data_IF_456403047023
#
_entry.id   IF_456403047023
#
_cell.length_a   1.000
_cell.length_b   1.000
_cell.length_c   1.000
_cell.angle_alpha   90.00
_cell.angle_beta   90.00
_cell.angle_gamma   90.00
#
_symmetry.space_group_name_H-M   'P 1'
#
loop_
_entity.id
_entity.type
_entity.pdbx_description
1 polymer ?
#
# COMPACT_ATOMS: atom_id res chain seq x y z
N UNK A 1 19.78 -3.94 -4.86
CA UNK A 1 20.59 -5.34 -5.62
C UNK A 1 19.97 -5.82 -5.91
N UNK A 2 20.57 -6.99 -6.83
CA UNK A 2 19.76 -8.15 -7.91
C UNK A 2 20.75 -9.39 -7.30
N UNK A 3 20.66 -10.46 -7.18
CA UNK A 3 21.11 -11.70 -7.02
C UNK A 3 20.32 -12.43 -8.33
N UNK A 4 20.77 -12.88 -9.47
CA UNK A 4 19.97 -14.13 -10.30
C UNK A 4 21.15 -14.93 -10.83
N UNK A 5 20.21 -16.32 -10.84
CA UNK A 5 20.97 -17.74 -10.71
C UNK A 5 20.07 -18.15 -12.13
N UNK A 6 20.72 -18.80 -13.10
CA UNK A 6 20.54 -19.82 -14.12
C UNK A 6 21.24 -20.89 -13.84
N UNK A 7 20.11 -22.45 -14.34
CA UNK A 7 21.07 -23.76 -13.86
C UNK A 7 20.41 -24.16 -14.97
N UNK A 8 21.41 -24.79 -15.52
CA UNK A 8 20.70 -25.94 -16.69
C UNK A 8 20.62 -27.78 -16.60
N UNK A 9 19.83 -28.04 -16.00
CA UNK A 9 19.23 -29.22 -15.31
C UNK A 9 19.58 -30.41 -16.16
N UNK A 10 19.02 -30.21 -17.28
CA UNK A 10 19.55 -31.23 -18.18
C UNK A 10 18.74 -30.68 -19.84
N UNK A 11 19.17 -31.57 -21.05
CA UNK A 11 18.64 -30.78 -22.11
C UNK A 11 17.56 -30.29 -21.86
N UNK A 12 17.08 -28.90 -22.58
CA UNK A 12 15.73 -28.01 -22.48
C UNK A 12 14.96 -27.70 -21.05
N UNK A 13 15.55 -28.24 -19.53
CA UNK A 13 15.20 -27.54 -18.57
C UNK A 13 16.14 -27.03 -18.43
N UNK A 14 15.55 -25.55 -18.35
CA UNK A 14 16.31 -24.84 -16.78
C UNK A 14 15.81 -24.44 -15.97
N UNK A 15 16.21 -24.60 -14.53
CA UNK A 15 15.90 -23.36 -13.51
C UNK A 15 16.65 -22.15 -13.29
N UNK A 16 15.49 -21.27 -12.66
CA UNK A 16 15.75 -19.44 -12.37
C UNK A 16 15.86 -19.29 -10.77
N UNK A 17 16.10 -18.67 -10.90
CA UNK A 17 16.14 -17.62 -9.59
C UNK A 17 16.59 -16.72 -9.51
N UNK A 18 15.99 -15.32 -8.40
CA UNK A 18 16.59 -14.37 -8.43
C UNK A 18 15.97 -13.85 -6.86
N UNK A 19 16.56 -12.66 -6.29
CA UNK A 19 16.18 -12.16 -5.15
C UNK A 19 16.46 -10.99 -5.75
N UNK A 20 16.07 -10.08 -4.72
CA UNK A 20 16.66 -8.46 -5.22
C UNK A 20 15.83 -7.15 -4.24
N UNK A 21 16.27 -6.36 -3.93
CA UNK A 21 15.33 -5.31 -3.22
C UNK A 21 15.35 -3.96 -4.28
N UNK A 22 14.45 -3.08 -3.96
CA UNK A 22 14.32 -1.86 -4.43
C UNK A 22 13.83 -0.70 -3.53
N UNK A 23 13.99 0.17 -4.17
CA UNK A 23 13.53 1.15 -3.50
C UNK A 23 12.46 2.50 -4.11
N UNK A 24 11.54 3.05 -3.49
CA UNK A 24 11.32 4.22 -4.31
C UNK A 24 10.97 5.69 -3.58
N UNK A 25 11.73 6.57 -3.80
CA UNK A 25 12.03 7.99 -3.10
C UNK A 25 10.59 8.58 -3.26
N UNK A 26 10.28 9.03 -2.02
CA UNK A 26 9.07 10.64 -1.59
C UNK A 26 9.23 11.23 -2.98
N UNK A 27 7.92 11.36 -3.12
CA UNK A 27 7.55 12.46 -4.93
C UNK A 27 7.72 13.87 -4.55
N UNK A 28 8.41 15.10 -4.97
CA UNK A 28 8.56 16.36 -4.30
C UNK A 28 6.77 16.82 -4.10
N UNK A 29 6.32 16.53 -5.00
CA UNK A 29 4.71 17.08 -3.84
C UNK A 29 4.23 16.34 -2.75
N UNK A 30 5.06 15.06 -1.99
CA UNK A 30 4.86 14.56 -0.86
C UNK A 30 5.93 15.29 -0.02
N UNK A 31 7.02 15.83 -0.82
CA UNK A 31 7.76 16.59 0.27
C UNK A 31 7.66 17.96 0.56
N UNK A 32 6.87 18.49 0.09
CA UNK A 32 7.05 19.98 -0.21
C UNK A 32 6.11 20.44 -0.90
N UNK A 33 4.92 20.13 -0.87
CA UNK A 33 3.29 20.97 -1.49
C UNK A 33 3.05 21.98 -0.25
N UNK A 34 2.60 22.86 -0.46
CA UNK A 34 2.05 24.11 0.19
C UNK A 34 0.82 23.01 0.80
N UNK A 35 0.46 23.93 2.14
CA UNK A 35 -1.06 23.50 2.77
C UNK A 35 -2.16 23.99 1.94
N UNK A 36 -2.83 22.43 1.73
CA UNK A 36 -3.97 23.53 1.13
C UNK A 36 -5.60 23.09 1.91
N UNK A 37 -6.82 23.35 1.79
CA UNK A 37 -7.64 23.31 2.85
C UNK A 37 -8.99 22.31 1.82
N UNK A 38 -9.28 21.53 2.83
CA UNK A 38 -10.61 20.87 2.24
C UNK A 38 -11.54 20.68 3.05
N UNK A 39 -13.19 20.13 2.67
CA UNK A 39 -14.31 20.32 3.91
C UNK A 39 -14.36 18.49 3.56
N UNK A 40 -13.75 17.85 4.18
CA UNK A 40 -14.09 16.48 4.24
C UNK A 40 -15.26 16.13 5.02
N UNK A 41 -15.91 15.27 4.60
CA UNK A 41 -17.19 14.14 5.03
C UNK A 41 -16.31 13.24 5.76
N UNK A 42 -17.34 12.53 6.59
CA UNK A 42 -17.13 11.66 7.38
C UNK A 42 -18.12 11.42 8.71
N UNK A 43 -17.80 10.49 9.24
CA UNK A 43 -18.78 9.95 10.12
C UNK A 43 -18.06 9.47 11.66
N UNK A 44 -18.42 10.32 12.63
CA UNK A 44 -17.20 10.24 13.62
C UNK A 44 -18.13 9.01 14.57
N UNK A 45 -17.72 8.17 14.52
CA UNK A 45 -18.01 6.81 15.61
C UNK A 45 -17.91 7.32 16.85
N UNK A 46 -16.83 7.60 17.22
CA UNK A 46 -16.20 8.09 18.67
C UNK A 46 -16.79 9.07 19.56
N UNK A 47 -17.84 10.30 18.36
CA UNK A 47 -18.52 11.01 19.31
C UNK A 47 -20.46 10.11 19.34
N UNK A 48 -20.55 9.21 18.15
CA UNK A 48 -21.73 8.63 18.29
C UNK A 48 -21.92 7.69 19.14
N UNK A 49 -20.70 6.99 19.32
CA UNK A 49 -20.40 5.98 20.92
C UNK A 49 -20.29 6.76 21.86
N UNK A 50 -20.10 7.84 22.40
CA UNK A 50 -20.22 8.62 23.30
C UNK A 50 -21.56 9.73 23.69
N UNK A 51 -21.94 9.55 22.36
CA UNK A 51 -23.37 9.92 22.83
C UNK A 51 -24.37 8.81 22.86
N UNK A 52 -24.22 7.47 22.99
CA UNK A 52 -24.81 6.19 23.10
C UNK A 52 -25.84 6.03 21.19
N UNK A 53 -24.79 6.62 20.46
CA UNK A 53 -25.91 6.09 18.89
C UNK A 53 -25.15 5.16 18.35
N UNK A 54 -26.15 4.01 17.70
CA UNK A 54 -25.70 2.98 17.24
C UNK A 54 -24.62 3.68 15.76
N UNK A 55 -23.62 2.36 15.40
CA UNK A 55 -22.62 2.61 14.01
C UNK A 55 -23.77 2.99 13.27
N UNK A 56 -24.81 1.96 12.62
CA UNK A 56 -25.66 2.28 11.54
C UNK A 56 -26.38 4.02 11.60
N UNK A 57 -26.86 4.10 12.85
CA UNK A 57 -27.57 5.48 12.99
C UNK A 57 -26.21 6.78 12.91
N UNK A 58 -25.32 6.76 13.00
CA UNK A 58 -24.17 7.65 12.95
C UNK A 58 -24.42 8.77 11.49
N UNK A 59 -24.29 10.05 11.79
CA UNK A 59 -24.76 10.75 11.02
C UNK A 59 -23.30 11.27 10.12
N UNK A 60 -23.10 11.25 9.05
CA UNK A 60 -22.14 12.52 8.44
C UNK A 60 -21.85 13.66 8.46
N UNK A 61 -20.67 13.88 9.12
CA UNK A 61 -20.46 15.22 8.82
C UNK A 61 -19.25 15.43 7.98
N UNK A 62 -19.15 17.55 8.28
CA UNK A 62 -18.26 17.55 7.62
C UNK A 62 -17.29 18.25 8.61
N UNK A 63 -16.21 18.30 8.54
CA UNK A 63 -14.93 18.98 9.03
C UNK A 63 -13.99 19.75 8.09
N UNK A 64 -13.48 21.06 8.89
CA UNK A 64 -12.23 21.72 8.38
C UNK A 64 -11.02 20.39 7.77
N UNK A 65 -10.46 20.75 6.86
CA UNK A 65 -9.20 19.92 7.00
C UNK A 65 -8.28 20.34 6.24
N UNK A 66 -6.98 20.57 6.81
CA UNK A 66 -6.04 20.79 6.34
C UNK A 66 -4.97 19.54 5.44
N UNK A 67 -4.84 19.85 3.92
CA UNK A 67 -3.63 18.82 3.61
C UNK A 67 -2.51 19.09 3.32
N UNK A 68 -1.56 18.93 3.96
CA UNK A 68 0.36 19.06 3.82
C UNK A 68 0.86 18.36 3.18
N UNK A 69 2.30 18.70 3.00
CA UNK A 69 3.21 17.88 2.67
C UNK A 69 4.00 17.23 3.90
N UNK A 70 4.63 15.95 4.09
CA UNK A 70 5.57 15.42 4.88
C UNK A 70 6.90 15.52 4.88
N UNK A 71 7.43 16.47 5.04
CA UNK A 71 9.17 16.43 4.53
C UNK A 71 9.63 14.78 5.31
N UNK A 72 9.03 14.31 5.99
CA UNK A 72 9.91 13.55 6.75
C UNK A 72 9.40 12.07 6.65
N UNK A 73 9.01 12.24 5.20
CA UNK A 73 8.84 10.84 4.59
C UNK A 73 10.28 10.03 4.11
N UNK A 74 10.08 8.44 4.56
CA UNK A 74 11.18 7.76 4.06
C UNK A 74 10.78 7.42 2.71
N UNK A 75 11.60 6.56 2.01
CA UNK A 75 11.22 5.66 0.95
C UNK A 75 10.16 4.42 1.30
N UNK A 76 9.77 4.25 0.16
CA UNK A 76 9.21 2.66 0.26
C UNK A 76 10.51 2.16 -0.11
N UNK A 77 10.43 0.49 0.51
CA UNK A 77 11.34 -0.16 -0.02
C UNK A 77 10.70 -1.82 -0.11
N UNK A 78 11.38 -2.79 -1.39
CA UNK A 78 10.75 -3.88 -1.53
C UNK A 78 12.09 -5.24 -1.41
N UNK A 79 11.37 -5.96 -1.36
CA UNK A 79 11.97 -7.10 -1.46
C UNK A 79 11.65 -7.99 -2.58
N UNK A 80 12.15 -8.61 -3.46
CA UNK A 80 11.59 -9.90 -4.47
C UNK A 80 12.09 -10.66 -4.54
N UNK A 81 11.48 -12.03 -4.71
CA UNK A 81 12.18 -13.62 -4.65
C UNK A 81 11.22 -13.63 -5.96
N UNK A 82 11.66 -14.54 -6.94
CA UNK A 82 11.43 -15.58 -7.75
C UNK A 82 12.04 -16.66 -8.21
N UNK A 83 11.71 -17.73 -8.40
CA UNK A 83 11.69 -19.19 -8.30
C UNK A 83 11.07 -19.89 -9.76
N UNK A 84 11.32 -20.50 -10.32
CA UNK A 84 11.19 -20.66 -11.78
C UNK A 84 11.58 -22.20 -12.77
N UNK A 85 11.25 -22.48 -13.40
CA UNK A 85 11.48 -23.55 -14.32
C UNK A 85 11.37 -23.36 -15.60
N UNK A 86 11.82 -23.17 -16.41
CA UNK A 86 11.81 -23.19 -18.37
C UNK A 86 11.91 -24.89 -18.48
N UNK A 87 10.63 -25.37 -19.10
CA UNK A 87 11.26 -26.63 -20.09
C UNK A 87 10.39 -26.17 -21.71
N UNK A 88 11.66 -26.91 -22.17
CA UNK A 88 12.06 -26.23 -23.44
C UNK A 88 11.83 -27.37 -25.10
N UNK A 89 11.19 -28.26 -25.45
CA UNK A 89 11.27 -29.25 -26.42
C UNK A 89 10.53 -28.81 -27.52
N UNK A 90 11.84 -28.49 -28.79
CA UNK A 90 11.60 -28.14 -30.06
C UNK A 90 11.11 -26.53 -30.42
N UNK A 91 10.23 -26.50 -30.90
CA UNK A 91 9.37 -25.63 -31.32
C UNK A 91 8.43 -25.02 -29.88
N UNK A 92 8.39 -25.89 -28.78
CA UNK A 92 7.53 -25.48 -27.59
C UNK A 92 8.22 -25.41 -26.46
N UNK A 93 7.80 -24.09 -25.77
CA UNK A 93 8.52 -24.20 -23.72
C UNK A 93 7.05 -23.66 -23.30
N UNK A 94 7.35 -24.42 -21.91
CA UNK A 94 6.86 -24.22 -21.40
C UNK A 94 7.69 -23.62 -20.05
N UNK A 95 7.12 -22.44 -19.31
CA UNK A 95 7.76 -21.64 -17.71
C UNK A 95 6.67 -21.57 -16.95
N UNK A 96 7.29 -21.94 -15.72
CA UNK A 96 6.17 -21.85 -14.40
C UNK A 96 7.44 -20.96 -13.57
N UNK A 97 7.12 -20.07 -12.77
CA UNK A 97 7.44 -19.08 -11.63
C UNK A 97 6.40 -19.04 -10.90
N UNK A 98 7.02 -19.04 -9.73
CA UNK A 98 6.70 -18.55 -8.24
C UNK A 98 7.56 -17.07 -8.10
N UNK A 99 6.45 -16.43 -7.31
CA UNK A 99 6.98 -14.94 -7.04
C UNK A 99 6.72 -14.74 -5.16
N UNK A 100 7.67 -14.06 -5.06
CA UNK A 100 6.76 -13.08 -3.85
C UNK A 100 7.59 -11.50 -3.90
N UNK A 101 6.85 -10.59 -3.88
CA UNK A 101 7.39 -9.04 -3.42
C UNK A 101 6.42 -8.86 -2.21
N UNK A 102 7.37 -8.39 -1.43
CA UNK A 102 7.13 -7.54 -0.38
C UNK A 102 7.53 -5.69 -0.12
N UNK A 103 6.69 -4.95 -0.29
CA UNK A 103 6.65 -3.58 0.13
C UNK A 103 6.21 -3.35 1.23
N UNK A 104 7.60 -2.45 1.91
CA UNK A 104 7.71 -1.62 3.39
C UNK A 104 7.45 -0.39 2.84
N UNK A 105 7.03 0.60 4.09
CA UNK A 105 6.69 1.76 4.32
C UNK A 105 5.90 2.52 2.87
N UNK A 106 4.61 1.68 2.81
CA UNK A 106 4.04 2.76 1.65
C UNK A 106 3.61 3.41 1.93
N UNK A 107 3.66 4.85 0.89
CA UNK A 107 3.67 6.04 1.11
C UNK A 107 2.21 6.14 0.38
N UNK A 108 1.19 6.29 1.15
CA UNK A 108 0.09 7.01 1.13
C UNK A 108 -0.67 7.93 1.69
N UNK A 109 -1.76 8.40 0.85
CA UNK A 109 -2.45 9.39 1.59
C UNK A 109 -3.89 8.99 2.75
N UNK A 110 -3.84 8.94 4.13
CA UNK A 110 -4.84 9.06 4.79
C UNK A 110 -6.40 10.18 4.67
N UNK A 111 -6.85 9.30 5.17
CA UNK A 111 -8.70 10.55 5.13
C UNK A 111 -9.07 10.78 6.17
N UNK A 112 -9.67 11.52 6.22
CA UNK A 112 -10.47 11.84 8.15
C UNK A 112 -11.16 10.45 8.54
N UNK A 113 -11.53 9.94 7.88
CA UNK A 113 -12.24 8.46 8.18
C UNK A 113 -10.77 7.98 8.79
N UNK A 114 -9.98 7.25 8.16
CA UNK A 114 -8.95 6.64 8.59
C UNK A 114 -8.48 7.10 10.04
N UNK A 115 -8.09 8.39 10.00
CA UNK A 115 -7.92 8.88 11.29
C UNK A 115 -8.86 8.75 13.35
N UNK A 116 -10.15 8.77 12.26
CA UNK A 116 -11.29 8.63 13.43
C UNK A 116 -11.13 6.95 13.64
N UNK A 117 -11.10 6.18 12.50
CA UNK A 117 -11.01 4.49 12.19
C UNK A 117 -9.84 4.08 13.39
N UNK A 118 -8.80 4.69 13.44
CA UNK A 118 -7.45 4.32 14.11
C UNK A 118 -7.94 4.73 15.63
N UNK A 119 -8.70 6.09 16.29
CA UNK A 119 -8.34 5.83 17.34
C UNK A 119 -9.50 5.27 18.10
N UNK A 120 -10.39 4.70 17.09
CA UNK A 120 -11.08 3.10 17.22
C UNK A 120 -10.74 2.16 17.65
N UNK A 121 -9.69 1.29 16.40
CA UNK A 121 -9.18 0.47 16.80
C UNK A 121 -7.32 0.00 17.57
N UNK A 122 -7.13 0.74 17.95
CA UNK A 122 -5.78 0.76 18.80
C UNK A 122 -5.06 2.17 18.88
N UNK A 123 -4.66 2.53 20.37
CA UNK A 123 -4.23 3.46 20.72
C UNK A 123 -2.92 3.47 19.92
N UNK A 124 -1.59 2.65 19.22
CA UNK A 124 -0.91 2.77 18.90
C UNK A 124 -0.87 2.78 17.33
N UNK A 125 -2.01 2.49 16.82
CA UNK A 125 -2.13 3.15 15.51
C UNK A 125 -2.36 4.61 15.13
N UNK A 126 -3.38 5.19 16.25
CA UNK A 126 -3.71 6.33 16.61
C UNK A 126 -2.54 7.22 16.55
N UNK A 127 -1.40 6.88 17.42
CA UNK A 127 -0.51 7.43 18.26
C UNK A 127 1.00 7.55 16.80
N UNK A 128 1.05 6.48 16.07
CA UNK A 128 1.36 6.33 14.51
C UNK A 128 1.21 7.45 13.63
N UNK A 129 -0.02 7.61 13.60
CA UNK A 129 -0.78 8.12 12.75
C UNK A 129 -0.63 10.27 12.99
N UNK A 130 -0.49 10.12 13.91
CA UNK A 130 -0.42 11.43 15.20
C UNK A 130 1.24 12.05 14.88
N UNK A 131 1.95 10.66 14.97
CA UNK A 131 3.72 11.01 14.75
C UNK A 131 4.14 11.55 13.53
N UNK A 132 3.60 11.15 12.67
CA UNK A 132 3.50 11.62 11.29
C UNK A 132 2.74 12.72 11.03
N UNK A 133 2.16 13.38 11.79
CA UNK A 133 1.47 14.62 11.24
C UNK A 133 -0.19 14.35 11.24
N UNK A 134 -0.59 12.99 11.10
CA UNK A 134 -2.01 13.29 10.81
C UNK A 134 -2.91 13.37 12.05
N UNK A 135 -3.98 13.77 12.36
CA UNK A 135 -5.04 14.14 13.66
C UNK A 135 -5.84 14.71 13.54
N UNK A 136 -6.93 14.77 14.38
CA UNK A 136 -8.18 15.57 14.42
C UNK A 136 -8.45 15.92 15.87
N UNK A 137 -8.69 17.34 15.74
CA UNK A 137 -8.72 17.76 16.95
C UNK A 137 -9.87 18.18 17.46
N UNK A 138 -10.63 17.69 18.61
CA UNK A 138 -12.07 18.06 19.21
C UNK A 138 -12.32 19.44 19.82
N UNK A 139 -13.74 19.52 19.58
CA UNK A 139 -13.80 20.98 20.98
C UNK A 139 -13.46 20.36 22.09
N UNK A 140 -12.49 21.31 22.82
CA UNK A 140 -12.39 21.06 23.91
C UNK A 140 -11.67 19.61 24.68
N UNK A 141 -11.72 18.84 23.58
CA UNK A 141 -11.05 17.33 23.77
C UNK A 141 -11.97 16.34 24.52
N UNK A 142 -13.36 16.55 24.42
CA UNK A 142 -14.34 15.99 24.92
C UNK A 142 -14.56 14.70 23.35
N UNK A 143 -14.77 13.47 24.02
CA UNK A 143 -15.53 12.47 22.53
C UNK A 143 -17.16 12.83 22.27
N UNK A 144 -17.58 13.41 22.55
CA UNK A 144 -18.70 13.33 22.24
C UNK A 144 -19.12 15.03 21.85
N UNK A 145 -17.73 15.67 21.79
CA UNK A 145 -17.43 16.77 20.79
C UNK A 145 -17.78 16.49 19.22
N UNK A 146 -17.56 17.78 18.46
CA UNK A 146 -17.46 17.51 17.39
C UNK A 146 -16.05 18.03 17.08
N UNK A 147 -15.66 16.98 16.19
CA UNK A 147 -14.63 17.77 15.64
C UNK A 147 -14.30 19.15 14.77
N UNK A 148 -13.24 19.88 15.17
CA UNK A 148 -13.02 21.44 14.96
C UNK A 148 -12.03 21.34 13.40
N UNK A 149 -11.12 20.39 13.92
CA UNK A 149 -10.14 20.64 12.29
C UNK A 149 -9.80 19.06 12.78
N UNK A 150 -9.11 18.64 10.92
CA UNK A 150 -8.49 17.79 11.12
C UNK A 150 -7.12 18.18 10.10
N UNK A 151 -5.50 17.53 10.51
CA UNK A 151 -4.47 17.36 9.89
C UNK A 151 -4.57 16.58 9.18
N UNK A 152 -3.95 16.25 8.11
CA UNK A 152 -3.83 15.16 6.98
C UNK A 152 -2.79 14.93 6.00
N UNK A 153 -1.82 14.27 5.94
CA UNK A 153 -0.52 14.06 4.89
C UNK A 153 -0.08 12.74 4.76
N UNK A 154 1.10 12.81 3.51
CA UNK A 154 0.99 11.30 3.25
C UNK A 154 1.92 10.96 3.81
N UNK A 155 1.72 9.53 4.42
CA UNK A 155 2.68 8.91 5.58
C UNK A 155 3.27 7.43 5.34
N UNK A 156 3.65 6.85 5.47
CA UNK A 156 4.79 5.46 5.26
C UNK A 156 3.85 4.44 5.70
N UNK A 157 2.97 3.78 5.26
CA UNK A 157 1.68 3.05 6.03
C UNK A 157 2.73 1.74 5.95
N UNK A 158 1.90 0.62 6.24
CA UNK A 158 1.97 -0.27 6.85
C UNK A 158 2.80 -1.54 5.18
N UNK A 159 3.67 -2.61 5.83
CA UNK A 159 3.80 -3.15 4.78
C UNK A 159 2.50 -3.92 3.72
N UNK A 160 2.81 -4.33 2.73
CA UNK A 160 1.88 -5.04 2.25
C UNK A 160 2.75 -6.02 0.88
N UNK A 161 1.94 -7.32 0.92
CA UNK A 161 2.62 -8.66 0.25
C UNK A 161 2.21 -9.17 -0.77
N UNK A 162 2.72 -9.34 -1.81
CA UNK A 162 1.82 -10.53 -3.25
C UNK A 162 2.92 -11.25 -3.61
N UNK A 163 1.81 -12.75 -3.14
CA UNK A 163 2.98 -14.25 -3.72
C UNK A 163 1.87 -14.65 -5.26
N UNK A 164 2.28 -15.47 -5.69
CA UNK A 164 1.87 -16.20 -6.78
C UNK A 164 2.39 -16.69 -7.35
N UNK A 165 1.53 -17.29 -8.66
CA UNK A 165 2.47 -18.53 -9.60
C UNK A 165 1.95 -17.87 -11.37
N UNK A 166 3.07 -17.62 -12.29
CA UNK A 166 3.09 -17.74 -13.00
C UNK A 166 3.70 -18.90 -14.06
N UNK A 167 1.97 -19.04 -15.20
CA UNK A 167 2.39 -20.27 -16.05
C UNK A 167 2.71 -19.30 -17.14
N UNK A 168 3.54 -19.72 -18.68
CA UNK A 168 4.22 -19.10 -19.39
C UNK A 168 3.93 -20.74 -20.31
N UNK A 169 3.30 -20.81 -21.35
CA UNK A 169 3.34 -21.32 -22.98
C UNK A 169 3.87 -20.47 -24.20
N UNK A 170 4.67 -21.28 -24.86
CA UNK A 170 4.89 -20.46 -26.02
C UNK A 170 5.09 -21.53 -26.96
N UNK A 171 4.76 -21.71 -28.59
CA UNK A 171 4.71 -22.51 -29.25
C UNK A 171 4.84 -21.95 -30.63
N UNK A 172 5.41 -22.45 -31.75
CA UNK A 172 5.22 -22.34 -32.73
C UNK A 172 4.53 -23.55 -33.67
N UNK A 173 3.94 -22.76 -33.92
CA UNK A 173 3.24 -24.56 -35.14
C UNK A 173 3.00 -23.96 -36.38
N UNK A 174 3.56 -24.95 -37.33
CA UNK A 174 3.88 -24.91 -38.88
C UNK A 174 2.30 -25.34 -39.44
N UNK A 175 1.96 -24.31 -40.15
CA UNK A 175 0.74 -24.54 -40.57
C UNK A 175 0.60 -24.71 -42.16
N UNK A 176 0.03 -25.23 -42.89
CA UNK A 176 -0.18 -25.45 -44.31
C UNK A 176 -0.44 -23.91 -45.42
N UNK A 177 -0.61 -22.90 -44.29
CA UNK A 177 -1.22 -21.73 -44.80
C UNK A 177 0.38 -21.07 -44.32
N UNK A 178 0.84 -20.74 -43.65
CA UNK A 178 2.05 -20.34 -43.22
C UNK A 178 2.27 -20.32 -41.79
N UNK A 179 3.28 -19.72 -41.39
CA UNK A 179 3.77 -19.60 -39.91
C UNK A 179 3.24 -18.58 -38.97
#
# INVERSE_FOLDING_TARGET
WTVKGLYDVMDGLTLRASVGTGFRAPGLGDLAANTTFSADSHTDYVKCAAQGIARPDCPSEQVNTYISANPNLGPEESESTNIGAIYTMGNHSVAVDWFSTEIDGIITTITVQDIIDASVLGASFSAQLTSQGAFCERLNGQADANLQQCFRNPINGNQTSTTGIDLKYNGLYETAVGD
#
